data_IF_783953907139
#
_entry.id   IF_783953907139
#
_cell.length_a   1.000
_cell.length_b   1.000
_cell.length_c   1.000
_cell.angle_alpha   90.00
_cell.angle_beta   90.00
_cell.angle_gamma   90.00
#
_symmetry.space_group_name_H-M   'P 1'
#
loop_
_entity.id
_entity.type
_entity.pdbx_description
1 polymer ?
#
# COMPACT_ATOMS: atom_id res chain seq x y z
N UNK A 1 -18.40 13.89 22.06
CA UNK A 1 -17.99 13.71 20.73
C UNK A 1 -17.29 13.75 20.16
N UNK A 2 -15.99 13.24 19.66
CA UNK A 2 -14.95 14.36 19.61
C UNK A 2 -15.02 14.09 17.70
N UNK A 3 -15.20 15.13 16.85
CA UNK A 3 -15.19 15.05 15.39
C UNK A 3 -13.87 14.41 14.59
N UNK A 4 -14.33 13.58 14.15
CA UNK A 4 -13.73 12.57 13.28
C UNK A 4 -13.25 13.26 12.25
N UNK A 5 -13.85 14.51 11.40
CA UNK A 5 -13.36 15.07 10.50
C UNK A 5 -12.43 16.17 11.02
N UNK A 6 -11.86 16.67 12.43
CA UNK A 6 -10.96 17.58 12.71
C UNK A 6 -9.59 16.23 13.05
N UNK A 7 -10.01 15.04 13.27
CA UNK A 7 -9.09 13.94 13.93
C UNK A 7 -7.95 14.25 12.60
N UNK A 8 -6.36 14.16 13.23
CA UNK A 8 -5.17 13.38 12.56
C UNK A 8 -5.25 12.05 11.93
N UNK A 9 -5.47 11.67 10.89
CA UNK A 9 -5.75 10.60 10.29
C UNK A 9 -4.31 10.14 9.89
N UNK A 10 -4.11 8.85 10.45
CA UNK A 10 -2.28 8.56 9.94
C UNK A 10 -2.81 6.96 9.40
N UNK A 11 -1.82 6.94 8.51
CA UNK A 11 -1.41 5.28 7.79
C UNK A 11 -0.35 4.99 7.97
N UNK A 12 0.03 3.64 7.39
CA UNK A 12 1.23 3.31 7.37
C UNK A 12 1.83 3.64 6.12
N UNK A 13 1.26 3.86 5.13
CA UNK A 13 1.78 4.90 3.90
C UNK A 13 1.83 6.36 4.14
N UNK A 14 1.17 7.27 5.10
CA UNK A 14 1.25 8.42 5.63
C UNK A 14 2.50 8.69 6.56
N UNK A 15 2.56 7.67 7.60
CA UNK A 15 3.68 7.62 8.56
C UNK A 15 5.01 7.43 7.54
N UNK A 16 5.30 5.94 6.45
CA UNK A 16 6.61 6.33 5.69
C UNK A 16 6.73 7.19 5.38
N UNK A 17 6.12 8.48 4.69
CA UNK A 17 6.02 9.37 3.92
C UNK A 17 6.95 10.70 4.82
N UNK A 18 5.91 10.40 6.03
CA UNK A 18 6.51 11.17 6.76
C UNK A 18 7.97 11.21 7.21
N UNK A 19 8.53 9.72 7.67
CA UNK A 19 9.53 9.71 8.14
C UNK A 19 10.84 9.57 6.93
N UNK A 20 10.05 9.48 5.84
CA UNK A 20 11.19 9.66 4.68
C UNK A 20 11.41 10.96 4.38
N UNK A 21 10.44 11.82 4.46
CA UNK A 21 10.61 13.34 4.14
C UNK A 21 9.21 14.22 4.47
N UNK A 22 9.29 14.74 5.86
CA UNK A 22 7.91 15.80 6.26
C UNK A 22 7.29 16.39 4.64
N UNK A 23 8.50 16.92 3.70
CA UNK A 23 8.26 17.81 2.74
C UNK A 23 7.47 16.99 1.65
N UNK A 24 7.86 15.50 1.08
CA UNK A 24 6.84 14.57 0.88
C UNK A 24 5.72 14.17 1.37
N UNK A 25 5.43 13.81 2.74
CA UNK A 25 4.31 14.10 3.32
C UNK A 25 3.59 15.16 3.37
N UNK A 26 3.65 16.50 3.36
CA UNK A 26 2.81 17.41 3.09
C UNK A 26 2.38 17.42 1.08
N UNK A 27 3.44 16.97 0.48
CA UNK A 27 3.09 17.35 -1.39
C UNK A 27 2.17 16.09 -1.33
N UNK A 28 1.50 14.73 -0.29
CA UNK A 28 1.09 13.65 -0.81
C UNK A 28 -0.23 13.22 -0.42
N UNK A 29 0.03 14.20 1.83
CA UNK A 29 -1.21 14.24 2.02
C UNK A 29 -1.44 15.00 2.64
N UNK A 30 -1.64 15.95 2.36
CA UNK A 30 -1.90 17.34 2.49
C UNK A 30 -1.84 18.60 1.54
N UNK A 31 -1.04 18.54 0.82
CA UNK A 31 -1.59 19.69 -0.33
C UNK A 31 -2.54 19.22 -1.63
N UNK A 32 -3.06 20.49 -1.73
CA UNK A 32 -4.35 20.19 -2.70
C UNK A 32 -3.99 21.07 -4.05
N UNK A 33 -4.33 20.83 -5.54
CA UNK A 33 -4.37 21.24 -5.93
C UNK A 33 -5.12 22.90 -6.00
N UNK A 34 -4.67 23.76 -6.35
CA UNK A 34 -5.44 24.90 -6.61
C UNK A 34 -6.81 25.08 -7.14
N UNK A 35 -6.69 24.24 -8.38
CA UNK A 35 -7.71 24.22 -9.28
C UNK A 35 -8.50 22.72 -9.67
N UNK A 36 -7.76 21.75 -8.90
CA UNK A 36 -9.22 20.83 -8.87
C UNK A 36 -9.55 20.76 -7.18
N UNK A 37 -9.23 21.12 -6.28
CA UNK A 37 -8.69 20.79 -4.73
C UNK A 37 -8.85 19.88 -4.41
N UNK A 38 -8.11 18.79 -5.18
CA UNK A 38 -7.66 17.66 -5.18
C UNK A 38 -6.64 17.00 -4.48
N UNK A 39 -6.14 16.31 -3.93
CA UNK A 39 -4.79 15.65 -3.43
C UNK A 39 -3.89 15.52 -4.90
N UNK A 40 -2.57 15.35 -5.04
CA UNK A 40 -1.84 14.60 -5.98
C UNK A 40 -1.16 13.02 -5.59
N UNK A 41 -1.16 12.60 -6.23
CA UNK A 41 -0.69 10.87 -6.49
C UNK A 41 0.50 10.83 -7.85
N UNK A 42 1.13 10.13 -7.76
CA UNK A 42 1.99 9.60 -8.52
C UNK A 42 1.94 8.14 -8.96
N UNK A 43 1.87 7.72 -10.42
CA UNK A 43 1.25 6.08 -10.83
C UNK A 43 3.33 5.97 -11.22
N UNK A 44 3.48 4.98 -10.61
CA UNK A 44 4.68 4.15 -11.64
C UNK A 44 4.50 2.96 -11.78
N UNK A 45 5.11 2.23 -13.13
CA UNK A 45 5.34 0.45 -13.51
C UNK A 45 4.96 -0.35 -12.38
N UNK A 46 5.77 -0.02 -11.28
CA UNK A 46 5.82 -0.86 -10.15
C UNK A 46 4.83 -0.38 -9.44
N UNK A 47 4.00 0.47 -9.13
CA UNK A 47 2.67 0.69 -8.13
C UNK A 47 1.47 0.14 -8.81
N UNK A 48 1.68 0.53 -10.51
CA UNK A 48 0.59 -0.35 -10.99
C UNK A 48 0.40 -2.11 -11.34
N UNK A 49 1.78 -2.53 -11.31
CA UNK A 49 1.50 -3.94 -11.08
C UNK A 49 1.21 -4.13 -9.48
N UNK A 50 1.96 -4.01 -8.67
CA UNK A 50 1.38 -4.03 -7.42
C UNK A 50 -0.38 -3.49 -7.07
N UNK A 51 -1.03 -2.89 -7.62
CA UNK A 51 -2.39 -2.45 -7.38
C UNK A 51 -2.96 -3.43 -7.95
N UNK A 52 -2.34 -4.03 -9.23
CA UNK A 52 -4.01 -4.93 -9.93
C UNK A 52 -3.39 -6.54 -9.71
N UNK A 53 -2.63 -7.03 -8.97
CA UNK A 53 -2.26 -7.91 -8.09
C UNK A 53 -2.56 -8.10 -6.71
N UNK A 54 -2.98 -7.17 -6.38
CA UNK A 54 -3.56 -6.64 -4.87
C UNK A 54 -4.88 -6.82 -5.12
N UNK A 55 -5.48 -6.38 -6.08
CA UNK A 55 -7.00 -6.24 -6.42
C UNK A 55 -7.34 -7.70 -6.62
N UNK A 56 -6.46 -8.28 -7.39
CA UNK A 56 -7.12 -10.06 -8.22
C UNK A 56 -7.08 -10.81 -6.51
N UNK A 57 -5.88 -10.56 -6.13
CA UNK A 57 -5.94 -11.40 -4.88
C UNK A 57 -7.19 -11.40 -3.66
N UNK A 58 -6.98 -10.57 -3.41
CA UNK A 58 -8.06 -9.56 -2.27
C UNK A 58 -9.24 -9.57 -2.43
N UNK A 59 -9.77 -10.00 -4.04
CA UNK A 59 -10.91 -10.30 -4.60
C UNK A 59 -11.63 -11.97 -4.32
N UNK A 60 -10.12 -12.52 -4.17
CA UNK A 60 -10.66 -14.25 -3.91
C UNK A 60 -11.27 -13.92 -1.82
N UNK A 61 -11.12 -12.95 -1.48
CA UNK A 61 -11.62 -12.85 0.35
C UNK A 61 -13.57 -12.84 0.45
N UNK A 62 -13.79 -12.42 -0.80
CA UNK A 62 -15.13 -12.56 -0.70
C UNK A 62 -16.08 -14.00 -1.03
N UNK A 63 -15.49 -14.48 -1.93
CA UNK A 63 -15.50 -15.59 -1.94
C UNK A 63 -15.72 -16.48 -1.01
N UNK A 64 -16.63 -17.54 -1.26
CA UNK A 64 -15.95 -19.04 -0.26
C UNK A 64 -15.39 -19.74 -0.65
N UNK A 65 -14.43 -20.22 0.18
CA UNK A 65 -13.37 -21.81 -0.50
C UNK A 65 -13.58 -22.05 -1.60
N UNK A 66 -14.40 -22.95 -1.47
CA UNK A 66 -14.61 -23.60 -2.25
C UNK A 66 -14.97 -22.84 -3.38
N UNK A 67 -15.67 -22.00 -4.07
CA UNK A 67 -15.82 -21.17 -5.31
C UNK A 67 -14.71 -20.32 -5.59
N UNK A 68 -13.38 -20.46 -5.07
CA UNK A 68 -12.25 -19.43 -5.70
C UNK A 68 -11.81 -20.35 -6.48
N UNK A 69 -11.60 -19.50 -7.86
CA UNK A 69 -11.24 -19.92 -8.97
C UNK A 69 -9.71 -19.41 -9.20
N UNK A 70 -8.74 -20.19 -9.08
CA UNK A 70 -7.47 -19.76 -8.97
C UNK A 70 -7.04 -19.85 -10.15
N UNK A 71 -7.60 -20.95 -11.34
CA UNK A 71 -7.02 -20.58 -12.35
C UNK A 71 -7.16 -19.68 -13.42
N UNK A 72 -8.32 -18.98 -12.86
CA UNK A 72 -9.13 -18.16 -13.11
C UNK A 72 -8.17 -16.49 -12.74
N UNK A 73 -7.11 -16.12 -11.91
CA UNK A 73 -6.39 -15.45 -11.30
C UNK A 73 -5.83 -14.44 -13.05
N UNK A 74 -5.04 -15.29 -14.07
CA UNK A 74 -4.23 -14.83 -15.03
C UNK A 74 -5.45 -14.10 -15.63
N UNK A 75 -6.61 -14.89 -16.52
CA UNK A 75 -7.72 -14.08 -17.18
C UNK A 75 -7.62 -12.70 -16.46
N UNK A 76 -8.33 -12.48 -15.10
CA UNK A 76 -9.27 -11.37 -14.50
C UNK A 76 -8.06 -10.43 -14.48
N UNK A 77 -6.59 -10.77 -14.19
CA UNK A 77 -5.24 -9.95 -14.09
C UNK A 77 -5.12 -8.81 -15.75
N UNK A 78 -5.45 -10.47 -16.49
CA UNK A 78 -5.32 -9.39 -17.89
C UNK A 78 -6.26 -8.75 -18.27
N UNK A 79 -7.70 -8.54 -17.86
CA UNK A 79 -8.76 -7.60 -17.47
C UNK A 79 -9.08 -6.37 -16.75
N UNK A 80 -8.71 -6.78 -15.73
CA UNK A 80 -7.97 -6.04 -14.59
C UNK A 80 -6.72 -4.78 -15.37
N UNK A 81 -5.78 -5.59 -15.73
CA UNK A 81 -4.47 -4.76 -16.40
C UNK A 81 -4.93 -3.74 -17.52
N UNK A 82 -5.96 -3.90 -18.20
CA UNK A 82 -6.57 -2.77 -19.10
C UNK A 82 -6.72 -1.22 -18.49
N UNK A 83 -7.07 -1.34 -17.47
CA UNK A 83 -7.48 -0.12 -16.42
C UNK A 83 -6.42 1.21 -16.38
N UNK A 84 -5.05 0.18 -16.21
CA UNK A 84 -3.37 0.72 -16.16
C UNK A 84 -2.73 0.72 -17.46
N UNK A 85 -2.82 0.35 -18.55
CA UNK A 85 -2.32 0.52 -19.81
C UNK A 85 -1.83 1.35 -20.19
N UNK A 86 -1.04 1.63 -20.89
CA UNK A 86 0.42 3.09 -21.21
C UNK A 86 0.33 3.70 -20.22
N UNK A 87 0.34 5.03 -20.17
CA UNK A 87 0.92 6.27 -19.52
C UNK A 87 -0.24 5.97 -18.21
N UNK A 88 -1.69 5.63 -17.78
CA UNK A 88 -2.04 5.19 -16.86
C UNK A 88 -1.36 4.51 -15.76
N UNK A 89 -0.45 3.64 -16.20
CA UNK A 89 0.06 2.63 -15.17
C UNK A 89 1.52 3.20 -15.11
N UNK A 90 1.68 4.52 -15.75
CA UNK A 90 3.14 4.72 -15.62
C UNK A 90 3.78 4.20 -16.49
N UNK A 91 3.56 3.76 -17.97
CA UNK A 91 4.27 3.00 -18.54
C UNK A 91 4.56 4.28 -19.77
N UNK A 92 6.44 4.02 -20.04
CA UNK A 92 6.81 4.80 -21.01
C UNK A 92 6.84 4.53 -21.72
N UNK A 93 6.79 3.13 -22.46
CA UNK A 93 6.54 2.10 -23.81
C UNK A 93 6.20 1.13 -23.84
N UNK A 94 5.90 0.13 -24.63
CA UNK A 94 4.90 -0.57 -24.49
C UNK A 94 5.73 -2.12 -24.35
N UNK A 95 7.15 -2.21 -24.63
CA UNK A 95 8.36 -2.76 -24.27
C UNK A 95 8.15 -3.16 -22.77
N UNK A 96 7.90 -2.00 -22.02
CA UNK A 96 8.45 -1.95 -20.81
C UNK A 96 6.69 -2.38 -19.89
N UNK A 97 5.27 -1.42 -20.54
CA UNK A 97 4.34 -2.25 -20.26
C UNK A 97 4.29 -3.99 -20.15
N UNK A 98 4.87 -4.22 -21.46
CA UNK A 98 4.78 -6.16 -21.25
C UNK A 98 5.30 -6.41 -20.75
N UNK A 99 6.96 -5.89 -19.79
CA UNK A 99 7.99 -6.54 -19.23
C UNK A 99 6.78 -6.59 -17.26
N UNK A 100 6.19 -5.52 -17.32
CA UNK A 100 5.49 -5.19 -15.98
C UNK A 100 4.25 -6.34 -16.05
N UNK A 101 3.94 -6.37 -16.96
CA UNK A 101 2.18 -7.60 -17.33
C UNK A 101 3.11 -8.62 -17.13
N UNK A 102 4.20 -9.56 -17.72
CA UNK A 102 4.60 -10.70 -17.43
C UNK A 102 4.88 -11.26 -16.25
N UNK A 103 5.62 -9.74 -15.87
CA UNK A 103 5.97 -10.34 -13.94
C UNK A 103 4.60 -10.52 -13.40
N UNK A 104 3.59 -9.89 -13.55
CA UNK A 104 2.30 -10.17 -12.53
C UNK A 104 1.36 -11.01 -13.07
N UNK A 105 1.61 -11.63 -14.74
CA UNK A 105 1.17 -13.27 -14.82
C UNK A 105 2.00 -14.45 -13.98
N UNK A 106 3.10 -14.09 -13.96
CA UNK A 106 4.31 -15.22 -13.63
C UNK A 106 3.82 -15.26 -11.69
N UNK A 107 3.62 -14.15 -11.61
CA UNK A 107 3.20 -14.23 -10.07
C UNK A 107 2.03 -14.63 -9.72
N UNK A 108 0.59 -14.19 -10.32
CA UNK A 108 -0.63 -15.16 -10.28
C UNK A 108 -0.19 -16.49 -10.67
N UNK A 109 0.59 -16.73 -12.11
CA UNK A 109 0.31 -18.44 -12.11
C UNK A 109 1.10 -18.83 -10.79
N UNK A 110 2.18 -18.43 -10.41
CA UNK A 110 2.77 -19.04 -8.89
C UNK A 110 1.59 -19.38 -7.72
N UNK A 111 1.06 -18.20 -7.45
CA UNK A 111 -0.01 -18.16 -6.40
C UNK A 111 -1.04 -19.40 -7.24
N UNK A 112 -1.33 -19.61 -7.99
CA UNK A 112 -2.67 -20.50 -9.22
C UNK A 112 -1.76 -22.31 -8.35
N UNK A 113 -0.38 -22.39 -8.63
CA UNK A 113 0.08 -23.76 -8.13
C UNK A 113 0.10 -23.93 -6.93
N UNK A 114 0.94 -23.05 -5.84
CA UNK A 114 0.70 -23.08 -4.52
C UNK A 114 0.16 -22.20 -4.03
N UNK A 115 -1.43 -22.35 -3.63
CA UNK A 115 -1.80 -21.19 -3.29
C UNK A 115 -2.17 -20.84 -2.29
N UNK A 116 -1.66 -21.50 -1.37
CA UNK A 116 -1.44 -21.12 0.59
C UNK A 116 -2.50 -21.03 1.06
N UNK A 117 -2.77 -19.56 1.40
CA UNK A 117 -3.87 -19.68 2.15
C UNK A 117 -5.62 -18.95 1.33
N UNK A 118 -5.45 -18.90 0.35
CA UNK A 118 -6.40 -19.06 -0.69
C UNK A 118 -7.16 -20.52 -1.02
N UNK A 119 -6.40 -21.55 0.00
CA UNK A 119 -7.19 -22.80 -0.27
C UNK A 119 -8.15 -22.51 1.31
N UNK A 120 -8.15 -21.49 2.27
CA UNK A 120 -8.42 -21.84 3.78
C UNK A 120 -9.71 -20.43 4.08
N UNK A 121 -10.10 -20.47 4.93
CA UNK A 121 -11.21 -19.50 5.32
C UNK A 121 -10.87 -18.29 5.21
N UNK A 122 -11.26 -17.16 5.15
CA UNK A 122 -10.72 -15.87 5.41
C UNK A 122 -11.82 -15.23 6.14
N UNK A 123 -11.36 -14.28 6.99
CA UNK A 123 -11.82 -13.33 7.74
C UNK A 123 -12.23 -11.82 7.37
N UNK A 124 -13.40 -11.25 6.45
CA UNK A 124 -13.66 -10.21 5.80
C UNK A 124 -14.19 -9.40 6.78
N UNK A 125 -13.61 -7.83 7.13
CA UNK A 125 -14.40 -6.92 7.63
C UNK A 125 -15.08 -6.28 6.78
N UNK A 126 -16.76 -5.97 6.66
CA UNK A 126 -17.52 -5.65 6.16
C UNK A 126 -17.60 -3.60 5.78
N UNK A 127 -15.48 -2.94 5.78
CA UNK A 127 -15.58 -1.51 6.03
C UNK A 127 -14.18 -2.12 5.11
N UNK A 128 -13.95 -1.02 3.63
CA UNK A 128 -12.95 -1.16 3.04
C UNK A 128 -11.75 -0.15 3.72
N UNK A 129 -11.85 0.76 4.54
CA UNK A 129 -10.82 1.31 5.41
C UNK A 129 -10.67 0.82 6.83
N UNK A 130 -9.92 0.25 7.05
CA UNK A 130 -9.93 -0.18 8.94
C UNK A 130 -9.42 1.39 9.23
N UNK A 131 -10.32 1.58 10.77
CA UNK A 131 -9.53 2.58 11.26
C UNK A 131 -10.05 2.74 13.39
N UNK A 132 -9.68 3.21 13.83
CA UNK A 132 -9.74 3.28 15.31
C UNK A 132 -8.79 4.78 15.91
N UNK A 133 -9.70 5.45 16.72
CA UNK A 133 -9.16 6.20 17.96
C UNK A 133 -7.77 6.00 18.19
N UNK A 134 -6.83 5.95 17.61
CA UNK A 134 -5.63 5.41 18.61
C UNK A 134 -4.91 6.40 19.64
N UNK A 135 -5.65 7.54 19.40
CA UNK A 135 -5.76 8.89 20.90
C UNK A 135 -7.17 9.80 20.66
N UNK A 136 -7.86 9.05 21.47
CA UNK A 136 -9.09 9.95 21.45
C UNK A 136 -8.74 11.47 21.60
N UNK A 137 -8.53 11.80 22.97
CA UNK A 137 -7.45 12.59 24.08
C UNK A 137 -6.60 13.52 23.23
N UNK A 138 -6.49 13.35 22.18
CA UNK A 138 -5.37 13.47 21.16
C UNK A 138 -6.17 13.99 19.91
N UNK A 139 -7.12 13.56 19.40
CA UNK A 139 -7.99 13.46 17.88
C UNK A 139 -6.90 12.74 17.37
N UNK A 140 -6.00 11.42 17.05
CA UNK A 140 -5.44 10.87 16.60
C UNK A 140 -6.50 9.56 16.06
N UNK A 141 -6.47 9.21 14.39
CA UNK A 141 -6.99 8.17 13.91
C UNK A 141 -6.43 7.26 13.44
N UNK A 142 -5.30 6.13 13.49
CA UNK A 142 -5.14 5.10 13.06
C UNK A 142 -5.63 4.14 11.70
N UNK A 143 -5.60 4.21 10.73
CA UNK A 143 -5.95 3.97 9.26
C UNK A 143 -5.17 2.95 8.67
N UNK A 144 -6.23 1.76 7.89
CA UNK A 144 -5.54 1.14 6.77
C UNK A 144 -6.15 0.08 6.32
N UNK A 145 -5.92 -0.42 5.27
CA UNK A 145 -6.05 -1.94 4.44
C UNK A 145 -5.16 -2.89 4.87
N UNK A 146 -5.38 -4.21 5.19
CA UNK A 146 -4.80 -5.66 5.07
C UNK A 146 -4.99 -6.06 4.44
N UNK A 147 -4.66 -6.87 3.58
CA UNK A 147 -4.45 -7.61 2.02
C UNK A 147 -5.45 -8.83 2.18
N UNK A 148 -4.98 -9.79 3.58
CA UNK A 148 -5.66 -10.52 3.87
C UNK A 148 -5.55 -10.99 5.07
N UNK A 149 -6.77 -11.55 6.09
CA UNK A 149 -6.97 -12.41 6.85
C UNK A 149 -7.33 -13.44 7.13
N UNK A 150 -6.08 -14.99 7.02
CA UNK A 150 -6.51 -15.77 7.40
C UNK A 150 -7.29 -16.52 8.68
N UNK A 151 -7.98 -17.04 8.87
CA UNK A 151 -9.03 -17.21 9.59
C UNK A 151 -8.59 -18.82 10.27
N UNK A 152 -7.94 -19.21 11.27
CA UNK A 152 -7.26 -20.43 11.77
C UNK A 152 -8.85 -20.69 12.58
N UNK A 153 -9.11 -21.79 12.60
CA UNK A 153 -10.88 -22.41 13.06
C UNK A 153 -9.88 -23.40 14.63
N UNK A 154 -8.77 -23.68 14.27
CA UNK A 154 -8.26 -24.71 15.68
C UNK A 154 -8.54 -23.49 16.91
N UNK A 155 -8.07 -22.21 16.62
CA UNK A 155 -7.78 -20.95 18.12
C UNK A 155 -9.19 -19.99 17.81
N UNK A 156 -9.66 -19.66 16.75
CA UNK A 156 -10.84 -18.86 17.17
C UNK A 156 -9.87 -18.06 16.33
N UNK A 157 -8.93 -17.87 15.71
CA UNK A 157 -8.22 -16.74 15.68
C UNK A 157 -7.64 -15.82 14.14
N UNK A 158 -6.78 -14.99 13.69
CA UNK A 158 -6.75 -14.59 12.34
C UNK A 158 -5.16 -14.75 12.44
N UNK A 159 -4.36 -14.87 10.64
CA UNK A 159 -3.12 -14.90 10.71
C UNK A 159 -3.26 -13.39 9.68
N UNK A 160 -2.80 -12.19 10.11
CA UNK A 160 -2.11 -11.72 9.29
C UNK A 160 -1.39 -11.73 7.94
N UNK A 161 -1.87 -11.90 6.50
CA UNK A 161 -0.33 -11.69 5.41
C UNK A 161 -0.57 -10.60 4.74
N UNK A 162 0.37 -9.82 4.36
CA UNK A 162 0.65 -8.94 3.92
C UNK A 162 1.29 -9.81 2.40
N UNK A 163 0.68 -8.74 1.17
CA UNK A 163 1.42 -9.17 0.06
C UNK A 163 2.43 -8.61 -0.64
N UNK A 164 3.56 -8.71 -0.85
CA UNK A 164 4.45 -8.08 -1.34
C UNK A 164 5.49 -8.70 -2.85
N UNK A 165 4.79 -7.47 -3.88
CA UNK A 165 5.28 -7.72 -5.14
C UNK A 165 6.52 -7.07 -5.78
N UNK A 166 7.61 -6.35 -4.55
CA UNK A 166 8.85 -5.92 -4.65
C UNK A 166 9.72 -6.95 -5.31
N UNK A 167 10.69 -6.32 -6.12
CA UNK A 167 11.56 -7.62 -6.05
C UNK A 167 12.71 -7.60 -5.14
N UNK A 168 13.00 -6.94 -4.00
CA UNK A 168 13.63 -6.77 -2.73
C UNK A 168 12.97 -6.97 -1.17
N UNK A 169 13.43 -7.33 -0.73
CA UNK A 169 12.68 -7.73 0.66
C UNK A 169 12.92 -6.20 1.14
N UNK A 170 12.26 -5.91 1.75
CA UNK A 170 12.14 -4.44 3.39
C UNK A 170 12.30 -5.07 4.74
N UNK A 171 13.15 -4.26 5.28
CA UNK A 171 13.14 -4.66 6.94
C UNK A 171 12.68 -3.21 7.47
N UNK A 172 12.01 -3.71 8.90
CA UNK A 172 11.98 -2.73 9.79
C UNK A 172 11.24 -1.11 9.51
N UNK A 173 9.68 -1.57 8.78
CA UNK A 173 8.72 -0.73 8.34
C UNK A 173 8.13 -1.01 10.25
N UNK A 174 7.32 0.05 9.96
CA UNK A 174 6.09 0.06 10.92
C UNK A 174 5.06 -0.41 10.83
N UNK A 175 4.98 -1.75 9.80
CA UNK A 175 3.63 -1.79 8.89
C UNK A 175 2.92 -3.15 9.72
N UNK A 176 3.78 -3.79 10.09
CA UNK A 176 3.69 -4.79 11.25
C UNK A 176 2.73 -4.77 12.42
N UNK A 177 3.43 -3.42 13.12
CA UNK A 177 3.12 -2.97 14.16
C UNK A 177 1.58 -2.67 14.07
N UNK A 178 1.71 -1.79 12.65
CA UNK A 178 -0.46 -0.92 12.05
C UNK A 178 -0.83 -2.08 12.12
N UNK A 179 -0.33 -3.09 11.36
CA UNK A 179 -1.81 -3.84 11.05
C UNK A 179 -1.97 -4.56 12.48
N UNK A 180 -1.03 -5.30 13.19
CA UNK A 180 -1.38 -5.77 14.35
C UNK A 180 -2.50 -5.37 15.18
N UNK A 181 -1.89 -3.74 15.38
CA UNK A 181 -3.14 -2.56 15.92
C UNK A 181 -4.38 -2.43 15.18
N UNK A 182 -4.82 -2.21 13.88
CA UNK A 182 -5.38 -2.21 13.26
C UNK A 182 -6.58 -3.68 13.28
N UNK A 183 -5.81 -4.74 12.93
CA UNK A 183 -6.73 -5.80 13.04
C UNK A 183 -7.24 -6.12 14.72
N UNK A 184 -6.63 -5.90 15.70
CA UNK A 184 -6.98 -5.95 16.92
C UNK A 184 -8.38 -5.07 17.52
N UNK A 185 -8.10 -4.29 17.08
CA UNK A 185 -8.98 -3.09 17.72
C UNK A 185 -10.39 -3.14 16.30
N UNK A 186 -10.44 -3.90 15.01
CA UNK A 186 -11.00 -3.92 13.88
C UNK A 186 -12.08 -5.38 13.76
N UNK A 187 -11.79 -5.97 14.52
CA UNK A 187 -12.80 -7.87 14.44
C UNK A 187 -12.68 -8.30 15.88
N UNK A 188 -13.30 -9.31 16.21
CA UNK A 188 -12.99 -9.86 17.21
C UNK A 188 -12.31 -11.27 18.30
N UNK A 189 -11.28 -11.74 16.83
CA UNK A 189 -10.44 -12.44 17.09
C UNK A 189 -9.53 -12.03 17.53
N UNK A 190 -8.43 -13.12 18.04
CA UNK A 190 -6.87 -12.78 18.20
C UNK A 190 -6.62 -12.81 17.14
N UNK A 191 -5.19 -11.93 17.09
CA UNK A 191 -4.23 -12.06 16.09
C UNK A 191 -3.19 -13.20 16.76
N UNK A 192 -2.64 -14.52 15.67
CA UNK A 192 -1.80 -15.35 16.23
C UNK A 192 -0.63 -15.29 15.39
N UNK A 193 -0.72 -14.89 13.87
CA UNK A 193 0.42 -15.11 13.42
C UNK A 193 0.42 -13.66 12.68
N UNK A 194 1.59 -13.27 11.90
CA UNK A 194 1.67 -12.24 10.74
C UNK A 194 2.92 -13.20 10.18
N UNK A 195 3.04 -12.98 8.75
CA UNK A 195 3.43 -13.02 7.59
C UNK A 195 3.47 -11.84 6.48
N UNK A 196 4.67 -12.15 5.98
CA UNK A 196 4.70 -11.52 4.52
C UNK A 196 4.77 -12.37 3.54
N UNK A 197 4.10 -12.88 2.47
CA UNK A 197 3.78 -13.66 1.06
C UNK A 197 4.84 -12.37 0.02
N UNK A 198 6.12 -12.71 -0.46
CA UNK A 198 6.89 -12.22 -1.07
C UNK A 198 6.79 -13.05 -2.54
N UNK A 199 5.31 -12.41 -3.06
CA UNK A 199 5.19 -13.21 -4.50
C UNK A 199 6.01 -13.36 -5.82
N UNK A 200 6.75 -12.69 -6.06
CA UNK A 200 8.10 -12.55 -6.75
C UNK A 200 8.91 -13.21 -6.33
N UNK A 201 9.11 -13.15 -5.20
CA UNK A 201 10.54 -14.17 -4.85
C UNK A 201 10.62 -15.59 -4.22
N UNK A 202 9.10 -15.77 -3.72
CA UNK A 202 9.26 -16.48 -2.17
C UNK A 202 7.56 -17.37 -2.81
N UNK A 203 7.95 -18.99 -2.75
CA UNK A 203 6.83 -19.68 -2.72
C UNK A 203 6.06 -19.91 -1.34
N UNK A 204 6.54 -19.46 -0.48
CA UNK A 204 6.16 -19.87 1.65
C UNK A 204 6.25 -18.89 1.68
N UNK A 205 4.79 -18.86 2.89
CA UNK A 205 5.25 -17.05 3.77
C UNK A 205 6.04 -16.77 4.49
N UNK A 206 6.61 -15.94 4.64
CA UNK A 206 7.82 -15.59 5.73
C UNK A 206 7.25 -14.93 6.92
N UNK A 207 6.94 -16.05 8.30
CA UNK A 207 6.37 -15.52 9.31
C UNK A 207 7.48 -14.43 10.72
N UNK A 208 6.59 -13.85 10.95
CA UNK A 208 7.12 -12.57 11.81
C UNK A 208 6.72 -12.84 13.52
N UNK A 209 7.01 -12.90 14.20
CA UNK A 209 6.97 -12.57 15.90
C UNK A 209 5.53 -11.53 16.11
N UNK A 210 4.85 -11.95 16.32
CA UNK A 210 3.87 -10.62 17.23
C UNK A 210 4.04 -9.86 17.85
N UNK A 211 4.11 -8.37 17.60
CA UNK A 211 4.59 -7.41 18.01
C UNK A 211 3.74 -7.03 19.78
N UNK A 212 4.86 -6.54 20.31
CA UNK A 212 4.01 -5.92 21.98
C UNK A 212 3.17 -5.36 21.54
N UNK A 213 1.81 -5.53 22.30
CA UNK A 213 0.53 -4.58 21.57
C UNK A 213 1.41 -2.98 22.25
N UNK A 214 1.61 -2.74 22.96
CA UNK A 214 1.78 -1.33 23.77
C UNK A 214 3.09 -1.02 23.63
N UNK A 215 3.97 -1.64 22.78
CA UNK A 215 5.19 -0.94 22.26
C UNK A 215 5.10 -1.05 21.10
N UNK A 216 4.14 -1.36 20.24
CA UNK A 216 3.60 -1.11 18.79
C UNK A 216 2.28 0.13 19.12
N UNK A 217 1.41 -0.09 20.03
CA UNK A 217 0.81 1.65 20.52
C UNK A 217 2.30 2.90 20.51
N UNK A 218 3.18 2.43 21.56
CA UNK A 218 3.70 3.56 21.69
C UNK A 218 4.97 4.12 20.91
N UNK A 219 5.32 2.84 19.45
CA UNK A 219 5.78 3.27 18.46
C UNK A 219 4.92 4.03 17.42
N UNK A 220 3.79 3.80 17.52
CA UNK A 220 2.99 4.19 16.29
C UNK A 220 2.46 5.65 16.16
N UNK A 221 1.84 6.10 18.05
CA UNK A 221 1.53 7.22 18.61
C UNK A 221 2.73 8.40 18.90
N UNK A 222 3.87 7.62 18.84
CA UNK A 222 4.99 8.92 18.82
C UNK A 222 4.98 9.61 17.39
N UNK A 223 5.09 8.81 16.29
CA UNK A 223 5.29 9.02 15.24
C UNK A 223 4.14 9.99 14.88
N UNK A 224 2.82 9.52 15.02
CA UNK A 224 1.42 9.73 15.08
C UNK A 224 1.17 11.61 15.47
N UNK A 225 1.89 11.54 16.64
CA UNK A 225 2.32 12.79 17.19
C UNK A 225 2.91 14.42 16.78
N UNK A 226 4.13 13.25 16.24
CA UNK A 226 4.92 14.17 15.52
C UNK A 226 4.57 14.97 13.96
N UNK A 227 3.67 14.16 13.36
CA UNK A 227 2.71 14.52 12.35
C UNK A 227 1.55 15.14 12.26
N UNK A 228 1.31 15.43 13.35
CA UNK A 228 -0.12 16.24 14.27
C UNK A 228 0.44 17.69 14.51
N UNK A 229 1.73 17.81 15.32
CA UNK A 229 2.87 18.88 15.34
C UNK A 229 3.02 19.41 14.43
N UNK A 230 3.45 18.73 12.74
CA UNK A 230 3.90 18.79 12.23
C UNK A 230 2.80 19.90 11.55
N UNK A 231 1.83 19.44 10.82
CA UNK A 231 0.61 20.37 10.89
C UNK A 231 -0.17 21.22 11.53
N UNK A 232 -0.04 21.14 12.89
CA UNK A 232 -0.15 22.80 13.45
C UNK A 232 0.46 23.70 12.78
N UNK A 233 1.87 23.48 13.08
CA UNK A 233 2.90 24.49 12.72
C UNK A 233 3.26 24.74 11.35
N UNK A 234 2.30 24.10 10.59
CA UNK A 234 2.29 23.78 9.04
C UNK A 234 4.04 24.13 8.50
N UNK A 235 4.84 22.90 9.26
CA UNK A 235 6.32 22.50 8.85
C UNK A 235 6.95 21.70 8.79
N UNK A 236 6.94 21.75 7.41
CA UNK A 236 6.95 20.45 6.56
C UNK A 236 8.73 20.43 5.66
N UNK A 237 9.02 21.08 6.34
CA UNK A 237 10.90 21.35 5.56
C UNK A 237 11.60 19.85 5.47
N UNK A 238 11.99 19.96 4.20
CA UNK A 238 12.95 18.54 3.42
C UNK A 238 14.16 18.48 4.85
N UNK A 239 14.37 17.63 5.22
CA UNK A 239 15.94 17.45 6.08
C UNK A 239 16.93 17.96 4.65
N UNK A 240 16.75 18.09 3.57
CA UNK A 240 17.83 17.73 2.76
C UNK A 240 18.12 18.77 1.98
N UNK A 241 17.00 19.61 2.21
CA UNK A 241 16.74 20.76 0.68
C UNK A 241 16.31 20.32 -0.14
N UNK A 242 15.08 19.40 -0.46
CA UNK A 242 15.03 18.67 -1.62
C UNK A 242 15.65 17.01 -1.93
N UNK A 243 15.04 16.00 -1.72
CA UNK A 243 15.28 14.66 -1.47
C UNK A 243 14.20 13.48 -2.83
N UNK A 244 14.90 12.52 -3.09
CA UNK A 244 14.28 11.46 -3.80
C UNK A 244 12.37 11.04 -3.93
N UNK A 245 12.13 11.96 -2.54
CA UNK A 245 10.72 11.29 -2.01
C UNK A 245 9.94 12.57 -2.63
N UNK A 246 10.58 14.10 -2.16
CA UNK A 246 9.70 15.26 -2.31
C UNK A 246 9.81 15.79 -4.22
N UNK A 247 11.10 15.72 -4.35
CA UNK A 247 11.63 16.26 -5.78
C UNK A 247 10.47 15.84 -7.36
N UNK A 248 10.24 14.40 -7.15
CA UNK A 248 9.14 13.99 -7.76
C UNK A 248 7.79 14.73 -8.47
N UNK A 249 7.05 15.02 -6.59
CA UNK A 249 6.12 15.73 -6.06
C UNK A 249 6.01 17.05 -6.81
N UNK A 250 7.58 17.70 -6.72
CA UNK A 250 7.53 19.11 -6.37
C UNK A 250 7.85 19.44 -8.00
N UNK A 251 8.02 18.89 -9.22
CA UNK A 251 7.94 18.63 -10.33
C UNK A 251 6.91 18.94 -10.58
N UNK A 252 5.53 17.68 -10.20
CA UNK A 252 3.94 17.82 -10.59
C UNK A 252 3.26 18.97 -10.57
N UNK A 253 3.85 19.48 -9.34
CA UNK A 253 3.11 21.32 -8.83
C UNK A 253 3.94 22.42 -9.92
N UNK A 254 5.46 22.06 -10.52
CA UNK A 254 5.64 22.73 -11.17
C UNK A 254 5.01 22.52 -12.51
N UNK A 255 4.16 21.30 -12.58
CA UNK A 255 3.79 22.02 -14.57
C UNK A 255 4.57 20.31 -15.33
N UNK A 256 5.63 19.83 -14.99
CA UNK A 256 6.22 18.64 -15.38
C UNK A 256 5.51 17.08 -15.23
N UNK A 257 5.06 17.03 -14.70
CA UNK A 257 4.10 15.85 -14.67
C UNK A 257 2.77 15.94 -15.80
N UNK A 258 2.59 14.84 -16.54
CA UNK A 258 1.38 14.89 -17.00
C UNK A 258 0.38 14.34 -16.44
N UNK A 259 -0.77 14.69 -16.28
CA UNK A 259 -1.77 13.94 -16.32
C UNK A 259 -2.55 12.88 -16.30
N UNK A 260 -2.61 11.89 -15.90
CA UNK A 260 -3.36 10.76 -16.55
C UNK A 260 -5.19 9.96 -15.88
N UNK A 261 -5.05 10.79 -15.18
CA UNK A 261 -6.67 10.57 -14.56
C UNK A 261 -6.51 10.97 -12.60
N UNK A 262 -7.57 10.26 -12.68
CA UNK A 262 -8.25 9.88 -10.81
C UNK A 262 -8.22 8.61 -10.36
N UNK A 263 -7.16 8.39 -9.04
CA UNK A 263 -7.21 7.54 -8.44
C UNK A 263 -8.62 6.89 -7.62
N UNK A 264 -8.45 6.02 -6.82
CA UNK A 264 -9.97 5.20 -6.40
C UNK A 264 -10.09 6.59 -4.95
N UNK A 265 -9.10 7.21 -4.93
CA UNK A 265 -9.55 8.11 -3.39
C UNK A 265 -9.55 9.64 -4.38
N UNK A 266 -9.95 9.70 -5.06
CA UNK A 266 -10.34 11.04 -5.96
C UNK A 266 -9.27 12.22 -5.78
N UNK A 267 -7.85 11.16 -6.01
CA UNK A 267 -6.45 12.03 -6.40
C UNK A 267 -6.09 12.33 -7.68
N UNK A 268 -5.85 13.17 -8.56
CA UNK A 268 -4.96 13.74 -9.24
C UNK A 268 -3.58 13.14 -9.60
N UNK A 269 -3.92 11.95 -10.30
CA UNK A 269 -2.55 10.90 -10.65
C UNK A 269 -1.92 11.60 -11.93
N UNK A 270 -0.74 11.53 -11.61
CA UNK A 270 0.69 11.83 -12.70
C UNK A 270 1.48 11.13 -13.33
N UNK A 271 2.12 10.99 -13.90
CA UNK A 271 3.77 10.29 -14.65
C UNK A 271 4.00 11.62 -14.90
N UNK A 272 5.49 10.89 -14.36
CA UNK A 272 6.71 11.83 -14.64
C UNK A 272 7.58 11.44 -15.73
N UNK A 273 7.66 11.75 -17.00
CA UNK A 273 8.27 11.02 -18.10
C UNK A 273 9.90 11.60 -18.47
N UNK A 274 10.60 11.39 -17.08
CA UNK A 274 11.91 11.94 -16.78
C UNK A 274 12.37 10.55 -17.46
N UNK A 275 13.53 10.65 -18.40
CA UNK A 275 14.53 9.57 -19.29
C UNK A 275 14.94 8.44 -18.46
N UNK A 276 14.77 8.64 -16.93
CA UNK A 276 15.79 7.74 -16.08
C UNK A 276 15.79 6.27 -16.01
N UNK A 277 14.86 5.73 -16.74
CA UNK A 277 14.89 4.06 -17.17
C UNK A 277 15.55 3.62 -18.42
N UNK A 278 16.33 4.57 -18.86
CA UNK A 278 17.37 3.68 -20.07
C UNK A 278 18.49 2.83 -18.71
N UNK A 279 17.73 1.22 -18.90
CA UNK A 279 18.06 0.61 -18.39
C UNK A 279 19.94 0.02 -18.66
N UNK A 280 20.42 0.49 -18.04
CA UNK A 280 21.82 0.28 -18.42
C UNK A 280 22.22 -1.12 -18.62
N UNK A 281 22.48 -0.93 -19.83
CA UNK A 281 22.40 -2.22 -21.22
C UNK A 281 24.04 -2.60 -20.65
N UNK A 282 24.26 -3.60 -19.76
CA UNK A 282 25.57 -4.15 -19.34
C UNK A 282 25.50 -4.58 -21.02
N UNK A 283 26.65 -3.92 -21.80
CA UNK A 283 27.45 -4.54 -22.57
C UNK A 283 28.49 -5.23 -22.19
N UNK A 284 28.38 -7.02 -22.35
CA UNK A 284 29.79 -7.77 -22.20
C UNK A 284 30.42 -7.42 -23.75
N UNK A 285 31.72 -7.17 -22.79
CA UNK A 285 32.81 -6.85 -23.72
C UNK A 285 34.02 -8.01 -23.72
#
# INVERSE_FOLDING_TARGET
MTDKYSATWVSHSSIGDYLDCARAYYLKNVYKDPHTNHKISMITPALALGQVVHEVLEALSVLPVEARNLENLVPQFRDTWKRVSGEKGGFISDSQEQKYKQQGEDMLRRVAHNPGPFKKKAVKIKKDLLNYWLSEEEEIILCGKIDWMEYVAEEDAVHIIDFKTGQHKTTGSLQLPIYYLLATHSQKRNVKQMSYWYIALERELESFDLPDATEAHNQVITVARKIKLARQLEKFDCPHAGCKHCKPFEKIIRGEGKFVGEDDFNRDTYILLDESEEEAEEVIL
#
